data_IF_246453499519
#
_entry.id   IF_246453499519
#
_cell.length_a   1.000
_cell.length_b   1.000
_cell.length_c   1.000
_cell.angle_alpha   90.00
_cell.angle_beta   90.00
_cell.angle_gamma   90.00
#
_symmetry.space_group_name_H-M   'P 1'
#
loop_
_entity.id
_entity.type
_entity.pdbx_description
1 polymer ?
#
# COMPACT_ATOMS: atom_id res chain seq x y z
N UNK A 1 29.40 57.16 17.58
CA UNK A 1 29.50 56.08 18.73
C UNK A 1 27.81 55.40 18.48
N UNK A 2 26.71 56.62 18.44
CA UNK A 2 25.55 55.94 18.50
C UNK A 2 25.07 55.58 16.94
N UNK A 3 25.32 56.05 16.29
CA UNK A 3 25.12 56.03 14.44
C UNK A 3 25.42 54.05 14.31
N UNK A 4 26.92 54.17 14.88
CA UNK A 4 27.64 52.17 14.60
C UNK A 4 26.43 51.36 15.19
N UNK A 5 25.86 51.87 16.85
CA UNK A 5 25.28 51.04 17.45
C UNK A 5 24.06 50.10 16.89
N UNK A 6 23.23 51.56 15.96
CA UNK A 6 22.32 51.49 15.34
C UNK A 6 22.33 50.65 14.09
N UNK A 7 23.66 50.88 13.63
CA UNK A 7 23.46 49.63 12.21
C UNK A 7 23.98 48.38 12.77
N UNK A 8 24.40 48.25 13.46
CA UNK A 8 24.94 46.85 14.63
C UNK A 8 23.54 46.10 15.02
N UNK A 9 22.71 46.93 15.38
CA UNK A 9 21.29 46.26 15.51
C UNK A 9 20.36 46.36 14.62
N UNK A 10 20.35 46.35 13.51
CA UNK A 10 19.87 46.09 12.43
C UNK A 10 20.04 45.42 11.65
N UNK A 11 21.66 44.88 11.50
CA UNK A 11 21.92 43.68 11.04
C UNK A 11 21.51 42.42 12.16
N UNK A 12 21.38 42.84 13.06
CA UNK A 12 21.31 41.93 14.24
C UNK A 12 20.02 41.26 13.94
N UNK A 13 18.36 41.98 13.79
CA UNK A 13 17.55 41.90 13.93
C UNK A 13 16.99 41.49 12.32
N UNK A 14 17.83 41.69 11.31
CA UNK A 14 17.66 41.30 9.93
C UNK A 14 18.62 39.91 9.99
N UNK A 15 19.53 39.28 10.69
CA UNK A 15 19.94 38.10 10.87
C UNK A 15 18.89 37.41 11.64
N UNK A 16 18.29 37.29 12.34
CA UNK A 16 17.48 37.17 13.43
C UNK A 16 16.15 36.78 12.54
N UNK A 17 15.67 37.41 12.05
CA UNK A 17 14.30 37.24 10.68
C UNK A 17 14.97 36.72 9.67
N UNK A 18 15.63 36.70 9.15
CA UNK A 18 16.15 35.56 7.99
C UNK A 18 16.47 34.76 8.74
N UNK A 19 16.95 34.20 9.55
CA UNK A 19 16.95 33.27 10.24
C UNK A 19 15.47 32.04 10.41
N UNK A 20 14.50 32.97 10.88
CA UNK A 20 13.37 32.28 10.89
C UNK A 20 12.83 32.00 10.06
N UNK A 21 12.61 33.02 9.02
CA UNK A 21 12.11 32.79 7.76
C UNK A 21 12.95 31.69 6.72
N UNK A 22 14.07 31.49 7.30
CA UNK A 22 14.86 30.50 6.36
C UNK A 22 13.91 29.42 7.27
N UNK A 23 13.84 29.19 8.79
CA UNK A 23 13.95 27.89 9.52
C UNK A 23 12.14 27.35 8.82
N UNK A 24 11.44 28.95 9.09
CA UNK A 24 9.76 28.36 8.78
C UNK A 24 9.62 27.86 7.08
N UNK A 25 10.49 28.35 6.64
CA UNK A 25 10.57 27.71 4.57
C UNK A 25 10.88 26.04 4.62
N UNK A 26 12.15 25.98 5.62
CA UNK A 26 12.43 24.77 5.57
C UNK A 26 11.47 23.93 6.25
N UNK A 27 10.06 24.59 7.62
CA UNK A 27 9.52 23.41 7.91
C UNK A 27 8.48 23.52 7.07
N UNK A 28 7.60 24.49 6.69
CA UNK A 28 7.03 24.32 5.44
C UNK A 28 7.33 23.27 4.34
N UNK A 29 8.62 22.88 3.85
CA UNK A 29 8.77 22.03 2.78
C UNK A 29 8.93 20.93 3.01
N UNK A 30 8.96 20.56 4.56
CA UNK A 30 9.46 19.25 4.44
C UNK A 30 8.36 18.16 4.04
N UNK A 31 9.15 16.93 3.82
CA UNK A 31 8.70 16.48 2.67
C UNK A 31 7.44 15.33 3.58
N UNK A 32 7.57 15.19 4.70
CA UNK A 32 6.86 14.40 5.99
C UNK A 32 5.28 15.10 6.11
N UNK A 33 5.77 16.37 6.10
CA UNK A 33 4.18 17.53 5.84
C UNK A 33 3.49 17.30 4.13
N UNK A 34 4.36 17.41 3.22
CA UNK A 34 3.74 17.40 2.08
C UNK A 34 3.08 15.53 1.73
N UNK A 35 3.51 14.57 2.28
CA UNK A 35 3.04 13.44 2.22
C UNK A 35 1.60 13.40 2.95
N UNK A 36 2.15 13.96 4.40
CA UNK A 36 0.84 13.89 5.21
C UNK A 36 -0.68 14.76 4.50
N UNK A 37 -0.33 15.93 3.59
CA UNK A 37 -1.01 16.80 3.45
C UNK A 37 -1.74 15.80 2.29
N UNK A 38 -1.24 15.50 1.32
CA UNK A 38 -1.32 14.66 0.33
C UNK A 38 -2.10 13.36 0.75
N UNK A 39 -1.82 12.57 1.60
CA UNK A 39 -2.80 11.56 2.53
C UNK A 39 -3.97 12.00 2.86
N UNK A 40 -3.76 13.22 3.21
CA UNK A 40 -5.22 14.07 3.68
C UNK A 40 -6.14 14.37 2.65
N UNK A 41 -5.90 15.03 1.46
CA UNK A 41 -6.49 15.33 0.71
C UNK A 41 -7.40 14.20 -0.25
N UNK A 42 -6.49 12.95 -0.27
CA UNK A 42 -6.49 11.64 -0.87
C UNK A 42 -8.03 11.44 0.03
N UNK A 43 -7.90 11.13 1.64
CA UNK A 43 -8.81 10.00 2.24
C UNK A 43 -10.05 11.19 2.53
N UNK A 44 -9.65 12.74 2.21
CA UNK A 44 -10.74 13.59 2.88
C UNK A 44 -10.61 14.37 4.03
N UNK A 45 -9.90 12.84 4.93
CA UNK A 45 -9.61 13.76 6.52
C UNK A 45 -8.09 13.51 6.92
N UNK A 46 -7.86 13.46 8.24
CA UNK A 46 -6.80 12.88 8.77
C UNK A 46 -6.83 11.35 8.87
N UNK A 47 -5.81 10.97 8.06
CA UNK A 47 -5.71 8.91 8.29
C UNK A 47 -5.73 9.19 9.95
N UNK A 48 -6.12 7.53 10.52
CA UNK A 48 -6.35 7.24 11.77
C UNK A 48 -5.04 6.45 11.57
N UNK A 49 -4.17 5.93 10.80
CA UNK A 49 -2.47 5.30 10.72
C UNK A 49 -1.74 6.07 9.88
N UNK A 50 -0.73 5.85 9.85
CA UNK A 50 0.52 6.71 8.73
C UNK A 50 1.54 5.65 9.06
N UNK A 51 1.99 5.80 8.12
CA UNK A 51 3.49 5.06 7.70
C UNK A 51 4.26 5.81 6.19
N UNK A 52 5.37 6.28 7.20
CA UNK A 52 6.32 6.86 5.54
C UNK A 52 7.39 6.38 5.61
N UNK A 53 7.98 6.31 3.97
CA UNK A 53 8.97 5.77 3.64
C UNK A 53 10.59 6.56 4.25
N UNK A 54 11.62 5.89 4.49
CA UNK A 54 12.47 6.39 5.29
C UNK A 54 13.03 7.30 4.54
N UNK A 55 13.09 7.35 3.26
CA UNK A 55 13.44 8.68 2.72
C UNK A 55 12.09 9.79 2.44
N UNK A 56 11.19 9.94 3.12
CA UNK A 56 9.93 10.73 3.03
C UNK A 56 9.29 10.83 1.69
N UNK A 57 9.42 9.94 0.46
CA UNK A 57 9.23 10.21 -0.76
C UNK A 57 7.90 8.97 -0.77
N UNK A 58 7.79 8.02 -0.12
CA UNK A 58 6.26 7.06 -0.18
C UNK A 58 5.84 7.52 1.43
N UNK A 59 4.62 7.17 0.96
CA UNK A 59 3.41 6.74 2.36
C UNK A 59 2.32 6.29 2.31
N UNK A 60 1.67 5.63 3.11
CA UNK A 60 0.73 5.26 3.33
C UNK A 60 -0.49 5.64 4.74
N UNK A 61 -1.72 5.68 4.09
CA UNK A 61 -2.43 5.85 5.54
C UNK A 61 -3.96 5.17 5.42
N UNK A 62 -4.16 5.02 6.58
CA UNK A 62 -5.43 3.87 6.69
C UNK A 62 -6.58 5.16 6.90
N UNK A 63 -8.10 4.97 6.55
CA UNK A 63 -9.38 5.58 7.11
C UNK A 63 -10.05 4.19 7.51
N UNK A 64 -10.05 3.98 9.07
CA UNK A 64 -10.52 3.11 9.03
C UNK A 64 -12.34 3.48 9.58
N UNK A 65 -12.94 4.52 9.20
CA UNK A 65 -14.16 5.16 9.54
C UNK A 65 -14.63 4.55 7.69
N UNK A 66 -13.60 5.21 6.71
CA UNK A 66 -14.89 4.85 5.26
C UNK A 66 -14.01 3.87 4.85
N UNK A 67 -13.32 3.24 5.50
CA UNK A 67 -12.89 2.17 4.70
C UNK A 67 -11.39 2.00 3.92
N UNK A 68 -11.12 2.75 3.49
CA UNK A 68 -9.71 3.29 2.45
C UNK A 68 -8.86 3.30 2.91
N UNK A 69 -7.75 2.59 2.03
CA UNK A 69 -5.86 2.92 2.03
C UNK A 69 -5.64 3.70 1.05
N UNK A 70 -4.65 4.79 1.73
CA UNK A 70 -4.26 5.27 0.71
C UNK A 70 -2.68 5.47 0.16
N UNK A 71 -2.22 5.27 -0.98
CA UNK A 71 -0.56 4.94 -0.95
C UNK A 71 0.25 6.23 -1.90
N UNK A 72 0.49 6.67 -1.49
CA UNK A 72 1.34 8.30 -2.19
C UNK A 72 2.53 7.52 -2.51
N UNK A 73 3.32 7.65 -3.53
CA UNK A 73 4.89 7.44 -4.13
C UNK A 73 5.71 8.53 -4.79
N UNK A 74 4.82 9.64 -3.96
CA UNK A 74 5.86 10.89 -4.87
C UNK A 74 5.02 12.15 -3.82
N UNK A 75 6.29 13.16 -3.18
CA UNK A 75 6.32 14.19 -2.80
C UNK A 75 4.94 15.25 -3.60
N UNK A 76 5.03 15.01 -5.43
CA UNK A 76 3.57 15.65 -5.46
C UNK A 76 2.32 15.56 -5.32
N UNK A 77 2.28 14.10 -4.80
CA UNK A 77 0.64 13.85 -4.22
C UNK A 77 0.07 12.76 -4.96
N UNK A 78 0.85 12.15 -6.25
CA UNK A 78 0.93 10.87 -6.92
C UNK A 78 0.84 9.66 -5.92
N UNK A 79 -0.75 9.40 -5.76
CA UNK A 79 -1.21 8.61 -5.28
C UNK A 79 -2.16 7.64 -6.19
N UNK A 80 -2.56 6.45 -5.33
CA UNK A 80 -4.00 5.49 -5.30
C UNK A 80 -4.51 5.60 -4.07
N UNK A 81 -6.11 5.17 -3.77
CA UNK A 81 -6.81 4.93 -3.11
C UNK A 81 -7.73 3.75 -3.08
N UNK A 82 -7.64 2.85 -2.36
CA UNK A 82 -8.10 1.92 -2.11
C UNK A 82 -8.89 1.01 -1.48
N UNK A 83 -9.62 0.48 -1.27
CA UNK A 83 -11.03 0.29 -0.28
C UNK A 83 -10.06 -0.97 -0.15
N UNK A 84 -11.00 -1.40 1.51
CA UNK A 84 -10.60 -2.67 2.13
C UNK A 84 -10.67 -3.80 1.44
N UNK A 85 -11.72 -4.15 0.98
CA UNK A 85 -11.97 -5.42 -0.19
C UNK A 85 -10.87 -5.64 -0.91
N UNK A 86 -10.40 -4.51 -1.13
CA UNK A 86 -9.15 -4.56 -2.52
C UNK A 86 -7.82 -5.02 -1.94
N UNK A 87 -7.57 -4.57 -0.39
CA UNK A 87 -6.38 -5.51 0.03
C UNK A 87 -6.20 -6.77 -0.07
N UNK A 88 -5.24 -7.10 -0.61
CA UNK A 88 -5.07 -8.70 -0.33
C UNK A 88 -4.30 -8.98 0.52
N UNK A 89 -3.63 -8.26 1.52
CA UNK A 89 -2.82 -8.64 2.72
C UNK A 89 -1.34 -7.31 2.82
N UNK A 90 -0.40 -8.11 3.47
CA UNK A 90 0.64 -7.47 3.88
C UNK A 90 1.95 -7.78 4.43
N UNK A 91 3.19 -7.53 4.10
CA UNK A 91 4.65 -8.49 4.83
C UNK A 91 5.48 -7.55 4.90
N UNK A 92 5.95 -8.01 6.48
CA UNK A 92 6.85 -7.34 6.89
C UNK A 92 8.35 -8.39 6.37
N UNK A 93 8.70 -7.65 6.03
CA UNK A 93 10.38 -7.99 5.43
C UNK A 93 11.77 -7.40 6.10
N UNK A 94 12.42 -8.35 6.37
CA UNK A 94 13.36 -7.98 7.01
C UNK A 94 14.87 -8.88 6.24
N UNK A 95 16.26 -7.74 6.25
CA UNK A 95 16.80 -8.68 5.51
C UNK A 95 16.57 -9.35 4.40
N UNK A 96 15.61 -9.52 3.03
CA UNK A 96 14.90 -9.66 2.49
C UNK A 96 14.43 -10.99 2.62
N UNK A 97 14.20 -11.47 4.44
CA UNK A 97 13.30 -12.45 4.35
C UNK A 97 11.87 -11.46 4.97
N UNK A 98 10.99 -12.15 4.98
CA UNK A 98 9.36 -12.52 4.99
C UNK A 98 9.52 -13.04 6.74
N UNK A 99 9.35 -12.24 7.43
CA UNK A 99 9.28 -12.29 8.95
C UNK A 99 7.52 -12.43 9.31
N UNK A 100 6.52 -11.89 8.98
CA UNK A 100 5.57 -11.42 9.27
C UNK A 100 4.48 -11.55 8.38
N UNK A 101 3.60 -12.06 7.95
CA UNK A 101 2.38 -11.83 6.78
C UNK A 101 1.17 -11.56 7.24
N UNK A 102 0.49 -11.00 6.92
CA UNK A 102 -0.89 -10.92 6.86
C UNK A 102 -1.67 -11.19 5.81
N UNK A 103 -2.53 -12.01 5.37
CA UNK A 103 -3.08 -12.29 3.73
C UNK A 103 -4.46 -13.09 4.61
N UNK A 104 -5.33 -12.94 3.36
CA UNK A 104 -6.68 -12.70 3.08
C UNK A 104 -6.72 -14.40 3.13
N UNK A 105 -7.92 -15.12 3.42
CA UNK A 105 -8.02 -16.24 4.03
C UNK A 105 -6.83 -17.12 4.91
N UNK A 106 -6.04 -16.75 5.38
CA UNK A 106 -4.68 -17.02 5.63
C UNK A 106 -4.52 -16.93 7.33
N UNK A 107 -4.09 -17.72 8.12
CA UNK A 107 -3.77 -17.71 9.32
C UNK A 107 -2.74 -16.61 9.79
N UNK A 108 -2.48 -15.19 10.24
CA UNK A 108 -1.43 -14.73 10.30
C UNK A 108 -0.23 -15.29 10.96
N UNK A 109 0.83 -15.13 10.31
CA UNK A 109 2.41 -16.16 10.63
C UNK A 109 3.34 -14.75 11.37
N UNK A 110 3.82 -14.78 12.48
CA UNK A 110 4.67 -14.03 12.97
C UNK A 110 5.98 -14.95 12.85
N UNK A 111 7.15 -14.67 12.81
CA UNK A 111 8.44 -15.51 13.25
C UNK A 111 9.05 -14.69 14.26
N UNK A 112 8.98 -15.50 15.65
CA UNK A 112 9.38 -14.78 16.83
C UNK A 112 10.75 -14.34 16.81
N UNK A 113 11.72 -13.69 15.73
CA UNK A 113 13.19 -13.82 15.93
C UNK A 113 13.42 -12.01 16.62
N UNK A 114 14.12 -12.03 17.16
CA UNK A 114 14.90 -10.41 17.57
C UNK A 114 15.80 -10.16 16.36
N UNK A 115 15.42 -8.93 15.43
CA UNK A 115 15.75 -8.15 14.55
C UNK A 115 16.44 -7.09 15.01
N UNK A 116 17.27 -6.79 16.18
CA UNK A 116 17.87 -6.11 16.43
C UNK A 116 18.69 -5.33 15.63
N UNK A 117 19.65 -6.18 14.91
CA UNK A 117 20.52 -5.95 13.70
C UNK A 117 20.75 -6.03 12.77
N UNK A 118 19.15 -5.92 11.93
CA UNK A 118 18.50 -5.45 10.70
C UNK A 118 19.23 -4.70 10.32
N UNK A 119 19.89 -4.67 8.51
CA UNK A 119 20.28 -3.93 8.08
C UNK A 119 18.98 -2.84 7.24
N UNK A 120 17.68 -3.85 6.74
CA UNK A 120 16.71 -3.25 5.86
C UNK A 120 15.84 -3.77 6.70
N UNK A 121 14.78 -3.35 6.79
CA UNK A 121 12.79 -3.11 7.42
C UNK A 121 12.48 -2.36 6.12
N UNK A 122 11.34 -3.43 5.68
CA UNK A 122 10.62 -3.05 4.43
C UNK A 122 9.31 -3.43 4.77
N UNK A 123 8.20 -2.43 4.51
CA UNK A 123 6.53 -3.27 4.69
C UNK A 123 6.15 -3.15 3.85
N UNK A 124 5.54 -4.27 2.89
CA UNK A 124 5.12 -4.44 1.52
C UNK A 124 3.36 -4.15 1.74
N UNK A 125 2.53 -4.08 1.09
CA UNK A 125 1.27 -3.93 1.05
C UNK A 125 0.38 -4.36 -0.47
N UNK A 126 -0.16 -5.64 0.00
CA UNK A 126 -0.75 -6.37 -1.20
C UNK A 126 -2.16 -6.03 -1.63
N UNK A 127 -2.33 -5.38 -2.54
CA UNK A 127 -3.64 -5.44 -3.58
C UNK A 127 -4.06 -5.89 -4.84
N UNK A 128 -4.91 -6.33 -4.69
CA UNK A 128 -5.88 -6.94 -5.82
C UNK A 128 -6.21 -5.96 -7.24
N UNK A 129 -4.82 -5.85 -7.53
CA UNK A 129 -5.01 -4.53 -8.81
C UNK A 129 -4.07 -4.57 -9.96
N UNK A 130 -4.46 -4.99 -11.08
CA UNK A 130 -3.60 -5.26 -12.07
C UNK A 130 -2.54 -4.32 -12.25
N UNK A 131 -2.42 -2.71 -11.75
CA UNK A 131 -1.73 -1.88 -12.00
C UNK A 131 -0.40 -1.46 -11.14
N UNK A 132 -1.28 -2.06 -9.58
CA UNK A 132 -0.60 -1.66 -8.75
C UNK A 132 -0.49 -2.91 -7.50
N UNK A 133 0.03 -4.26 -7.77
CA UNK A 133 -0.52 -5.13 -7.31
C UNK A 133 0.56 -5.02 -5.76
N UNK A 134 1.58 -4.15 -5.59
CA UNK A 134 2.11 -4.28 -4.63
C UNK A 134 2.54 -2.74 -4.27
N UNK A 135 2.82 -2.50 -3.07
CA UNK A 135 3.01 -1.18 -2.48
C UNK A 135 4.28 -1.56 -1.83
N UNK A 136 5.80 -1.03 -1.63
CA UNK A 136 6.81 -1.15 -0.57
C UNK A 136 7.02 -0.20 -0.24
N UNK A 137 7.09 0.36 1.35
CA UNK A 137 7.65 1.19 2.06
C UNK A 137 8.67 0.67 2.99
N UNK A 138 9.82 1.66 2.82
CA UNK A 138 11.42 1.07 3.32
C UNK A 138 10.86 1.52 4.95
N UNK A 139 10.89 0.74 5.82
CA UNK A 139 11.00 2.07 7.24
C UNK A 139 12.76 2.36 7.81
N UNK A 140 13.27 0.76 7.19
CA UNK A 140 14.49 0.96 8.12
C UNK A 140 16.00 0.68 6.91
N UNK A 141 16.61 0.89 7.09
CA UNK A 141 17.52 1.19 6.06
C UNK A 141 19.40 2.01 6.56
N UNK A 142 20.35 1.82 5.59
CA UNK A 142 21.75 2.33 5.92
C UNK A 142 21.57 3.48 5.89
N UNK A 143 20.87 4.19 5.25
CA UNK A 143 20.84 5.09 4.76
C UNK A 143 19.79 6.56 5.60
N UNK A 144 19.42 5.70 6.89
CA UNK A 144 18.27 6.29 8.04
C UNK A 144 18.69 7.37 8.97
N UNK A 145 20.01 8.09 8.50
CA UNK A 145 20.26 9.21 8.89
C UNK A 145 19.45 10.16 8.59
N UNK A 146 18.22 10.44 9.51
CA UNK A 146 17.17 11.56 9.12
C UNK A 146 15.70 10.83 8.77
N UNK A 147 14.99 9.47 9.18
CA UNK A 147 14.42 8.75 9.48
C UNK A 147 13.40 9.50 10.16
N UNK A 148 12.53 9.50 9.70
CA UNK A 148 11.35 10.46 10.28
C UNK A 148 10.41 9.92 10.79
N UNK A 149 10.18 8.09 11.37
CA UNK A 149 9.94 7.25 12.32
C UNK A 149 10.50 6.39 12.91
N UNK A 150 11.31 6.00 12.39
CA UNK A 150 12.24 4.25 13.38
C UNK A 150 13.68 4.98 13.05
N UNK A 151 14.46 5.13 14.00
CA UNK A 151 15.81 5.67 14.21
C UNK A 151 16.75 4.35 14.49
N UNK A 152 16.00 3.09 14.78
CA UNK A 152 16.80 1.84 15.01
C UNK A 152 15.53 0.56 14.40
N UNK A 153 16.28 -0.49 13.77
CA UNK A 153 15.78 -1.63 13.46
C UNK A 153 14.67 -2.07 14.31
N UNK A 154 14.92 -2.25 15.33
CA UNK A 154 14.07 -2.82 16.32
C UNK A 154 12.59 -1.84 16.01
N UNK A 155 12.57 -0.34 16.35
CA UNK A 155 11.58 0.37 16.68
C UNK A 155 10.57 0.27 14.90
N UNK A 156 11.44 0.03 13.80
CA UNK A 156 10.93 -0.30 12.42
C UNK A 156 10.06 -1.66 12.53
N UNK A 157 10.70 -2.36 12.96
CA UNK A 157 10.25 -3.86 12.95
C UNK A 157 8.90 -3.93 13.74
N UNK A 158 8.78 -3.25 14.96
CA UNK A 158 7.59 -2.67 15.87
C UNK A 158 6.52 -1.87 15.51
N UNK A 159 6.73 -1.09 14.61
CA UNK A 159 6.08 -0.30 13.45
C UNK A 159 5.16 -0.95 12.61
N UNK A 160 5.84 -1.91 11.48
CA UNK A 160 5.84 -2.64 10.68
C UNK A 160 4.61 -3.69 11.29
N UNK A 161 4.96 -4.77 12.38
CA UNK A 161 3.97 -4.98 13.01
C UNK A 161 2.62 -5.14 13.38
N UNK A 162 2.75 -3.49 14.17
CA UNK A 162 1.15 -2.83 14.40
C UNK A 162 0.90 -2.06 12.90
N UNK A 163 1.25 -1.94 11.88
CA UNK A 163 1.03 -2.14 10.22
C UNK A 163 0.11 -3.44 9.77
N UNK A 164 0.68 -4.82 10.12
CA UNK A 164 0.14 -5.88 9.94
C UNK A 164 -0.97 -6.20 10.91
N UNK A 165 -0.99 -5.67 12.19
CA UNK A 165 -1.78 -5.62 12.71
C UNK A 165 -3.18 -5.17 12.32
N UNK A 166 -3.15 -3.85 11.88
CA UNK A 166 -4.08 -3.08 11.59
C UNK A 166 -4.51 -3.88 10.24
N UNK A 167 -3.55 -4.14 9.01
CA UNK A 167 -3.80 -4.95 7.86
C UNK A 167 -5.23 -6.39 8.24
N UNK A 168 -4.23 -7.21 9.00
CA UNK A 168 -4.99 -8.75 9.68
C UNK A 168 -6.53 -8.14 10.21
N UNK A 169 -6.41 -6.69 10.76
CA UNK A 169 -8.18 -6.89 11.64
C UNK A 169 -8.90 -6.53 9.98
N UNK A 170 -8.38 -5.65 9.10
CA UNK A 170 -9.01 -5.12 7.93
C UNK A 170 -9.45 -5.93 7.31
N UNK A 171 -8.74 -6.96 6.56
CA UNK A 171 -9.13 -8.19 5.74
C UNK A 171 -9.71 -9.22 6.31
N UNK A 172 -9.91 -9.63 7.83
CA UNK A 172 -10.69 -9.72 8.37
C UNK A 172 -12.31 -9.28 8.83
N UNK A 173 -12.08 -8.03 8.49
CA UNK A 173 -13.59 -7.68 8.58
C UNK A 173 -14.50 -8.30 7.42
N UNK A 174 -15.32 -8.73 7.93
CA UNK A 174 -16.44 -9.21 6.57
C UNK A 174 -17.16 -8.28 5.99
N UNK A 175 -17.20 -7.82 4.56
CA UNK A 175 -17.64 -6.83 4.18
C UNK A 175 -18.82 -6.98 4.89
N UNK A 176 -19.26 -5.96 5.23
CA UNK A 176 -20.94 -5.94 5.59
C UNK A 176 -21.72 -6.04 4.27
N UNK A 177 -22.06 -6.84 3.92
CA UNK A 177 -23.01 -7.31 2.89
C UNK A 177 -23.32 -6.08 2.20
N UNK A 178 -22.81 -5.47 0.92
CA UNK A 178 -23.34 -4.89 0.48
C UNK A 178 -24.93 -4.68 0.04
N UNK A 179 -25.48 -4.31 0.39
CA UNK A 179 -27.23 -4.72 0.74
C UNK A 179 -27.48 -3.91 -0.95
N UNK A 180 -27.12 -4.70 -2.19
CA UNK A 180 -27.68 -3.87 -3.10
C UNK A 180 -28.83 -4.01 -3.15
N UNK A 181 -29.05 -2.43 -3.44
CA UNK A 181 -30.27 -1.82 -3.41
C UNK A 181 -31.38 -2.53 -4.53
N UNK A 182 -30.64 -2.87 -5.35
CA UNK A 182 -31.27 -3.77 -6.47
C UNK A 182 -31.93 -5.02 -5.64
N UNK A 183 -33.05 -5.48 -5.64
CA UNK A 183 -34.07 -6.53 -5.06
C UNK A 183 -33.58 -7.59 -7.14
N UNK A 184 -32.53 -8.61 -6.35
CA UNK A 184 -31.92 -9.82 -6.86
C UNK A 184 -33.51 -10.16 -8.14
N UNK A 185 -34.32 -9.87 -9.24
CA UNK A 185 -35.14 -10.19 -9.73
C UNK A 185 -34.99 -11.68 -9.93
N UNK A 186 -35.24 -12.48 -8.94
CA UNK A 186 -35.52 -14.30 -9.09
C UNK A 186 -35.59 -14.30 -10.22
N UNK A 187 -34.35 -14.65 -11.26
CA UNK A 187 -35.56 -15.09 -13.19
C UNK A 187 -35.56 -16.28 -12.44
N UNK A 188 -37.31 -16.10 -12.53
CA UNK A 188 -37.87 -17.62 -12.48
C UNK A 188 -37.75 -17.90 -13.81
N UNK A 189 -36.57 -19.65 -13.75
CA UNK A 189 -36.19 -20.04 -14.66
C UNK A 189 -37.44 -20.54 -16.00
N UNK A 190 -37.60 -19.96 -16.95
CA UNK A 190 -38.31 -20.13 -18.00
C UNK A 190 -38.20 -21.51 -18.30
N UNK A 191 -39.01 -22.36 -18.29
CA UNK A 191 -38.68 -23.81 -18.64
C UNK A 191 -38.26 -24.06 -19.98
N UNK A 192 -36.89 -24.29 -19.97
CA UNK A 192 -36.01 -24.79 -21.49
C UNK A 192 -37.53 -25.70 -22.43
N UNK A 193 -36.95 -25.62 -23.49
CA UNK A 193 -37.23 -25.86 -24.67
C UNK A 193 -36.79 -27.66 -24.76
N UNK A 194 -37.59 -28.75 -24.86
CA UNK A 194 -36.94 -30.14 -24.24
C UNK A 194 -36.06 -29.99 -26.36
N UNK A 195 -34.63 -30.46 -25.71
CA UNK A 195 -33.83 -31.05 -26.75
C UNK A 195 -34.15 -31.29 -28.27
N UNK A 196 -34.42 -30.41 -29.79
CA UNK A 196 -33.99 -31.06 -30.81
C UNK A 196 -32.62 -31.50 -30.52
N UNK A 197 -33.29 -33.05 -31.61
CA UNK A 197 -32.18 -33.61 -31.32
C UNK A 197 -31.08 -32.90 -32.27
N UNK A 198 -29.61 -32.85 -32.04
CA UNK A 198 -28.63 -32.36 -32.89
C UNK A 198 -27.91 -33.18 -33.92
N UNK A 199 -28.42 -33.32 -35.02
CA UNK A 199 -27.31 -34.40 -36.35
C UNK A 199 -26.16 -33.88 -36.11
N UNK A 200 -25.20 -35.05 -36.52
CA UNK A 200 -24.27 -34.60 -36.77
C UNK A 200 -23.64 -34.38 -37.37
N UNK A 201 -22.40 -33.30 -37.92
CA UNK A 201 -22.32 -33.08 -38.99
C UNK A 201 -21.36 -34.32 -39.85
N UNK A 202 -21.48 -33.55 -41.56
CA UNK A 202 -21.61 -34.37 -42.27
C UNK A 202 -19.84 -34.89 -42.51
N UNK A 203 -18.69 -34.58 -41.45
CA UNK A 203 -17.69 -34.35 -42.41
C UNK A 203 -16.88 -35.48 -40.92
N UNK A 204 -17.63 -36.25 -40.72
CA UNK A 204 -16.58 -37.19 -39.63
C UNK A 204 -16.79 -38.59 -39.97
N UNK A 205 -17.00 -38.79 -41.23
CA UNK A 205 -16.93 -40.30 -41.78
C UNK A 205 -15.56 -40.13 -42.94
N UNK A 206 -14.61 -40.95 -42.99
CA UNK A 206 -13.27 -41.33 -43.85
C UNK A 206 -12.12 -40.67 -43.26
N UNK A 207 -11.14 -41.89 -42.64
CA UNK A 207 -9.96 -41.77 -42.57
C UNK A 207 -9.63 -43.02 -41.73
N UNK A 208 -10.38 -44.34 -41.59
CA UNK A 208 -9.61 -45.47 -42.02
C UNK A 208 -9.43 -46.17 -42.61
N UNK A 209 -8.12 -46.52 -43.52
CA UNK A 209 -8.08 -47.68 -44.68
C UNK A 209 -6.58 -47.20 -44.80
N UNK A 210 -5.89 -48.39 -44.41
CA UNK A 210 -5.05 -48.95 -45.20
C UNK A 210 -3.71 -48.64 -45.12
N UNK A 211 -2.61 -49.37 -44.80
CA UNK A 211 -1.54 -50.07 -45.00
C UNK A 211 -1.03 -50.83 -44.49
N UNK A 212 -0.87 -51.88 -44.85
CA UNK A 212 -0.50 -53.29 -44.87
C UNK A 212 0.60 -53.19 -46.09
N UNK A 213 1.84 -53.96 -45.62
CA UNK A 213 2.38 -54.64 -46.44
C UNK A 213 4.32 -53.66 -46.75
N UNK A 214 4.82 -54.56 -46.92
CA UNK A 214 5.82 -55.31 -46.61
C UNK A 214 7.29 -55.01 -47.41
N UNK A 215 8.54 -55.21 -46.67
CA UNK A 215 9.28 -56.23 -47.25
C UNK A 215 10.46 -55.55 -47.91
N UNK A 216 11.73 -55.77 -47.60
CA UNK A 216 12.59 -56.11 -48.01
C UNK A 216 14.28 -55.68 -47.33
#
# INVERSE_FOLDING_TARGET
MIHAARILLYFLFAGIALTLIASGLMWWFEASRRLQRALHGALGKAPDAIVYDLKGRKAAGLDFTAGDLAVIWSTGGQGLVFTFDEIEGAELIVDERVVARAQKGEARRVLNETHAHASRVTLRLMFDDVEMPEFEVDLYGELSLGAVHAKTAAEAVRLGRKWLSHIDAVIKRVPAAATSPYPVETAVAAPRPAAAAASLPPWQDDDDDANDTDEA
#
